data_IF_385333702815
#
_entry.id   IF_385333702815
#
_cell.length_a   1.000
_cell.length_b   1.000
_cell.length_c   1.000
_cell.angle_alpha   90.00
_cell.angle_beta   90.00
_cell.angle_gamma   90.00
#
_symmetry.space_group_name_H-M   'P 1'
#
loop_
_entity.id
_entity.type
_entity.pdbx_description
1 polymer ?
#
# COMPACT_ATOMS: atom_id res chain seq x y z
N UNK A 1 -32.62 8.44 15.83
CA UNK A 1 -31.16 7.38 15.66
C UNK A 1 -30.16 7.96 15.59
N UNK A 2 -29.39 7.63 16.56
CA UNK A 2 -27.74 8.56 17.13
C UNK A 2 -26.87 8.59 15.43
N UNK A 3 -26.56 9.33 14.56
CA UNK A 3 -25.69 9.18 13.88
C UNK A 3 -24.10 8.75 14.02
N UNK A 4 -23.68 7.87 13.41
CA UNK A 4 -22.19 7.19 13.88
C UNK A 4 -20.86 7.98 13.13
N UNK A 5 -20.52 8.24 14.50
CA UNK A 5 -19.01 9.78 14.31
C UNK A 5 -17.94 8.77 13.45
N UNK A 6 -17.47 8.96 12.35
CA UNK A 6 -16.54 8.29 11.20
C UNK A 6 -15.43 8.65 11.77
N UNK A 7 -15.01 10.09 12.43
CA UNK A 7 -14.06 10.08 13.03
C UNK A 7 -13.35 8.58 13.38
N UNK A 8 -14.33 7.89 14.14
CA UNK A 8 -13.58 6.27 14.66
C UNK A 8 -13.21 5.31 13.59
N UNK A 9 -13.72 5.55 12.23
CA UNK A 9 -13.06 4.72 11.26
C UNK A 9 -11.79 5.06 10.83
N UNK A 10 -10.66 4.97 11.43
CA UNK A 10 -9.55 5.27 10.49
C UNK A 10 -8.99 4.52 9.47
N UNK A 11 -9.86 3.37 9.45
CA UNK A 11 -9.29 2.64 8.35
C UNK A 11 -10.02 2.93 7.04
N UNK A 12 -10.89 4.13 6.82
CA UNK A 12 -11.59 4.69 5.77
C UNK A 12 -11.57 6.40 6.13
N UNK A 13 -10.97 7.23 6.94
CA UNK A 13 -11.14 8.50 7.08
C UNK A 13 -9.98 8.78 8.38
N UNK A 14 -8.92 8.10 8.53
CA UNK A 14 -7.46 8.13 8.99
C UNK A 14 -6.45 8.15 7.98
N UNK A 15 -5.62 7.88 8.44
CA UNK A 15 -4.53 7.56 7.86
C UNK A 15 -4.72 6.69 6.41
N UNK A 16 -5.45 5.57 6.31
CA UNK A 16 -5.70 5.28 4.93
C UNK A 16 -6.57 5.93 3.65
N UNK A 17 -7.39 7.59 4.51
CA UNK A 17 -8.13 8.54 3.58
C UNK A 17 -7.00 8.76 2.63
N UNK A 18 -5.78 9.71 3.82
CA UNK A 18 -4.43 10.04 3.17
C UNK A 18 -4.11 9.41 1.67
N UNK A 19 -4.11 8.41 1.84
CA UNK A 19 -3.44 6.97 0.85
C UNK A 19 -4.24 6.91 -0.10
N UNK A 20 -5.44 6.93 0.21
CA UNK A 20 -6.63 6.78 -0.60
C UNK A 20 -6.84 8.42 -1.63
N UNK A 21 -7.00 9.37 -0.88
CA UNK A 21 -6.81 10.43 -1.73
C UNK A 21 -5.59 10.78 -2.95
N UNK A 22 -3.85 9.98 -1.88
CA UNK A 22 -2.64 10.33 -3.06
C UNK A 22 -3.18 9.60 -4.33
N UNK A 23 -3.65 8.46 -4.13
CA UNK A 23 -4.38 7.63 -5.41
C UNK A 23 -5.41 7.92 -6.05
N UNK A 24 -5.65 8.87 -5.84
CA UNK A 24 -6.87 9.51 -6.21
C UNK A 24 -8.46 8.21 -6.31
N UNK A 25 -8.46 7.96 -5.13
CA UNK A 25 -9.36 6.34 -5.14
C UNK A 25 -9.36 5.14 -6.12
N UNK A 26 -7.72 4.96 -6.38
CA UNK A 26 -8.15 3.89 -7.70
C UNK A 26 -7.22 3.09 -6.63
N UNK A 27 -7.24 1.83 -6.97
CA UNK A 27 -6.44 0.26 -6.64
C UNK A 27 -5.02 0.74 -7.50
N UNK A 28 -3.93 0.66 -6.95
CA UNK A 28 -2.62 0.45 -7.65
C UNK A 28 -2.09 -0.56 -8.11
N UNK A 29 -2.60 -1.66 -7.31
CA UNK A 29 -2.49 -2.98 -8.48
C UNK A 29 -3.13 -3.28 -9.37
N UNK A 30 -4.49 -3.52 -9.77
CA UNK A 30 -5.40 -3.22 -10.66
C UNK A 30 -6.21 -2.29 -11.08
N UNK A 31 -5.57 -1.06 -10.96
CA UNK A 31 -6.64 0.00 -11.74
C UNK A 31 -7.87 0.07 -10.99
N UNK A 32 -8.92 -0.28 -10.28
CA UNK A 32 -10.12 -0.67 -10.60
C UNK A 32 -10.31 1.07 -9.49
N UNK A 33 -11.71 1.27 -9.38
CA UNK A 33 -11.59 3.08 -9.08
C UNK A 33 -11.16 3.61 -9.54
N UNK A 34 -11.48 5.06 -8.87
CA UNK A 34 -10.83 6.10 -9.72
C UNK A 34 -11.85 7.17 -9.25
N UNK A 35 -11.84 8.28 -10.57
CA UNK A 35 -12.59 9.00 -10.85
C UNK A 35 -14.10 8.49 -11.78
N UNK A 36 -15.05 8.88 -11.54
CA UNK A 36 -15.21 9.41 -10.31
C UNK A 36 -15.22 8.14 -9.27
N UNK A 37 -15.07 9.10 -8.40
CA UNK A 37 -15.03 8.17 -6.75
C UNK A 37 -16.60 7.10 -6.24
N UNK A 38 -16.39 5.77 -6.13
CA UNK A 38 -17.34 5.09 -5.72
C UNK A 38 -17.43 4.61 -4.86
N UNK A 39 -18.36 4.91 -3.93
CA UNK A 39 -18.50 5.03 -2.68
C UNK A 39 -18.42 3.01 -1.94
N UNK A 40 -19.11 2.25 -2.78
CA UNK A 40 -19.01 0.73 -1.99
C UNK A 40 -17.64 0.36 -2.90
N UNK A 41 -16.88 1.09 -3.34
CA UNK A 41 -15.75 0.13 -3.81
C UNK A 41 -14.26 1.23 -2.52
N UNK A 42 -14.63 2.84 -2.31
CA UNK A 42 -13.87 3.47 -1.36
C UNK A 42 -14.30 2.63 -0.07
N UNK A 43 -15.27 2.29 0.32
CA UNK A 43 -15.13 0.97 1.33
C UNK A 43 -14.80 -0.67 1.38
N UNK A 44 -14.17 -0.84 0.30
CA UNK A 44 -13.90 -1.70 0.12
C UNK A 44 -11.67 -1.51 -0.26
N UNK A 45 -11.82 -0.40 -0.23
CA UNK A 45 -10.11 -0.10 0.20
C UNK A 45 -9.04 -0.07 1.06
N UNK A 46 -8.34 -0.78 0.78
CA UNK A 46 -7.33 -0.64 2.16
C UNK A 46 -5.77 -0.13 1.83
N UNK A 47 -5.30 0.12 2.53
CA UNK A 47 -3.82 0.34 2.43
C UNK A 47 -2.58 -0.79 2.20
N UNK A 48 -2.13 -0.93 1.41
CA UNK A 48 -0.86 -1.92 1.22
C UNK A 48 0.39 -1.12 1.18
N UNK A 49 0.68 -2.39 2.27
CA UNK A 49 2.53 -1.73 2.33
C UNK A 49 3.31 -2.54 1.45
N UNK A 50 4.26 -1.74 0.39
CA UNK A 50 5.12 -2.54 -0.39
C UNK A 50 5.76 -3.86 0.01
N UNK A 51 6.41 -2.87 1.19
CA UNK A 51 7.24 -3.79 2.22
C UNK A 51 6.81 -4.10 3.20
N UNK A 52 6.23 -5.13 3.59
CA UNK A 52 5.31 -5.45 5.18
C UNK A 52 5.85 -5.17 6.01
N UNK A 53 5.05 -5.34 7.16
CA UNK A 53 5.39 -5.52 8.63
C UNK A 53 6.53 -6.25 9.02
N UNK A 54 7.02 -7.74 8.81
CA UNK A 54 7.67 -8.87 8.74
C UNK A 54 8.81 -8.33 8.54
N UNK A 55 9.04 -7.33 7.40
CA UNK A 55 9.94 -6.95 6.59
C UNK A 55 10.49 -5.28 7.31
N UNK A 56 9.39 -4.97 8.53
CA UNK A 56 10.22 -3.72 8.83
C UNK A 56 9.38 -2.24 8.13
N UNK A 57 8.62 -2.61 7.17
CA UNK A 57 7.99 -1.85 6.61
C UNK A 57 6.77 -0.52 6.60
N UNK A 58 6.07 -0.66 8.58
CA UNK A 58 5.12 0.45 9.10
C UNK A 58 5.92 1.26 9.42
N UNK A 59 5.28 2.76 9.32
CA UNK A 59 5.76 3.80 9.91
C UNK A 59 6.89 3.72 11.18
N UNK A 60 6.09 2.99 12.36
CA UNK A 60 6.60 3.14 13.72
C UNK A 60 7.83 2.09 13.69
N UNK A 61 7.90 1.03 12.52
CA UNK A 61 9.30 0.27 12.52
C UNK A 61 10.32 1.12 11.88
N UNK A 62 9.90 1.95 10.64
CA UNK A 62 10.71 2.81 9.78
C UNK A 62 11.02 4.28 10.82
N UNK A 63 10.27 4.61 11.79
CA UNK A 63 10.64 5.85 12.73
C UNK A 63 12.06 5.47 13.47
N UNK A 64 11.97 4.23 13.85
CA UNK A 64 12.81 3.28 14.75
C UNK A 64 14.39 3.33 13.94
N UNK A 65 14.17 2.73 12.76
CA UNK A 65 15.38 2.84 11.84
C UNK A 65 16.04 3.95 11.21
N UNK A 66 15.27 5.32 11.22
CA UNK A 66 15.72 6.67 11.08
C UNK A 66 16.15 7.36 11.81
N UNK A 67 15.51 6.81 13.57
CA UNK A 67 16.32 7.44 14.71
C UNK A 67 17.72 7.07 14.97
N UNK A 68 17.91 5.56 14.81
CA UNK A 68 19.18 4.73 14.34
C UNK A 68 20.10 5.00 14.11
N UNK A 69 19.89 5.46 12.03
CA UNK A 69 20.84 5.66 11.19
C UNK A 69 20.82 6.82 10.98
N UNK A 70 19.68 8.15 11.22
CA UNK A 70 20.28 9.39 11.19
C UNK A 70 20.14 10.47 12.68
N UNK A 71 20.82 9.77 13.62
CA UNK A 71 21.20 10.41 15.15
C UNK A 71 21.24 11.98 15.09
N UNK A 72 21.91 12.60 14.21
CA UNK A 72 22.20 14.13 14.43
C UNK A 72 21.15 14.93 13.82
N UNK A 73 20.21 14.01 13.14
CA UNK A 73 18.82 15.18 12.95
C UNK A 73 18.21 15.36 13.92
N UNK A 74 17.51 16.61 13.53
CA UNK A 74 16.36 16.50 14.53
C UNK A 74 15.33 16.26 14.31
N UNK A 75 14.19 16.27 15.80
CA UNK A 75 13.07 15.23 15.50
C UNK A 75 12.02 15.54 14.58
N UNK A 76 12.00 16.62 14.15
CA UNK A 76 11.18 17.33 12.53
C UNK A 76 11.84 16.53 11.93
N UNK A 77 13.12 16.23 11.16
CA UNK A 77 13.52 15.93 10.41
C UNK A 77 13.73 14.86 10.21
N UNK A 78 13.57 13.42 11.40
CA UNK A 78 13.53 12.24 11.81
C UNK A 78 12.27 11.88 11.19
N UNK A 79 10.93 12.27 12.02
CA UNK A 79 9.62 12.59 11.19
C UNK A 79 9.32 12.62 10.17
N UNK A 80 10.01 13.84 9.68
CA UNK A 80 9.62 13.97 7.69
C UNK A 80 10.04 13.46 7.11
N UNK A 81 11.40 12.17 7.55
CA UNK A 81 11.96 11.18 6.82
C UNK A 81 11.37 10.00 6.95
N UNK A 82 10.69 9.69 8.12
CA UNK A 82 9.97 8.67 8.45
C UNK A 82 8.99 8.44 7.61
N UNK A 83 7.69 9.92 7.57
CA UNK A 83 6.76 9.75 6.69
C UNK A 83 7.01 9.88 5.17
N UNK A 84 7.95 10.85 4.95
CA UNK A 84 8.64 10.06 3.30
C UNK A 84 8.65 9.04 2.94
N UNK A 85 9.50 8.24 3.95
CA UNK A 85 9.81 6.54 3.45
C UNK A 85 8.75 6.14 3.35
N UNK A 86 7.50 5.91 4.34
CA UNK A 86 5.89 5.96 4.30
C UNK A 86 4.96 5.81 3.09
N UNK A 87 5.41 7.02 2.73
CA UNK A 87 4.41 7.09 1.46
C UNK A 87 5.26 7.09 0.26
N UNK A 88 6.11 6.52 0.31
CA UNK A 88 6.87 5.40 -1.08
C UNK A 88 6.27 4.27 -0.91
N UNK A 89 6.36 3.72 0.41
CA UNK A 89 6.18 2.18 0.68
C UNK A 89 4.61 1.58 0.73
N UNK A 90 3.70 2.53 0.72
CA UNK A 90 1.90 2.79 1.05
C UNK A 90 1.60 2.98 -0.28
N UNK A 91 0.22 2.01 -1.29
CA UNK A 91 -0.39 2.10 -2.26
C UNK A 91 -1.72 1.71 -1.54
N UNK A 92 -2.94 2.42 -2.04
CA UNK A 92 -4.29 1.90 -2.26
C UNK A 92 -4.07 0.45 -2.90
N UNK A 93 -5.02 -0.34 -2.30
CA UNK A 93 -5.50 -1.70 -3.06
C UNK A 93 -6.99 -1.91 -2.59
N UNK A 94 -7.56 -2.99 -3.41
CA UNK A 94 -8.94 -2.95 -3.59
C UNK A 94 -8.59 -4.46 -2.34
N UNK A 95 -9.66 -4.86 -1.89
CA UNK A 95 -9.66 -5.97 -0.77
C UNK A 95 -9.15 -7.59 -1.55
N UNK A 96 -9.50 -7.52 -2.95
CA UNK A 96 -9.34 -8.95 -3.76
C UNK A 96 -7.41 -8.81 -4.03
N UNK A 97 -7.08 -7.48 -4.49
CA UNK A 97 -5.94 -7.50 -4.55
C UNK A 97 -4.92 -7.27 -3.61
N UNK A 98 -5.34 -6.69 -2.22
CA UNK A 98 -4.45 -6.82 -1.08
C UNK A 98 -4.45 -8.84 -0.37
N UNK A 99 -5.71 -9.20 -0.86
CA UNK A 99 -5.14 -10.38 0.05
C UNK A 99 -5.02 -11.14 -1.08
N UNK A 100 -4.54 -11.10 -2.07
CA UNK A 100 -3.34 -11.66 -3.16
C UNK A 100 -2.02 -11.56 -2.51
N UNK A 101 -1.24 -9.87 -2.21
CA UNK A 101 -0.58 -9.82 -2.44
C UNK A 101 0.00 -9.19 -0.81
N UNK A 102 -0.88 -9.11 0.79
CA UNK A 102 -0.60 -9.31 1.59
C UNK A 102 0.50 -9.85 2.74
N UNK A 103 0.86 -10.93 1.63
CA UNK A 103 1.61 -11.89 2.72
C UNK A 103 2.72 -12.22 2.04
N UNK A 104 3.02 -11.47 0.95
CA UNK A 104 4.66 -11.76 -0.17
C UNK A 104 5.68 -10.82 0.93
N UNK A 105 6.89 -11.83 0.80
CA UNK A 105 7.65 -11.79 1.24
C UNK A 105 8.73 -10.93 0.20
N UNK A 106 9.43 -9.46 0.11
CA UNK A 106 10.56 -9.84 -0.88
C UNK A 106 11.48 -10.32 -0.58
N UNK A 107 13.01 -10.64 -1.37
CA UNK A 107 14.28 -10.38 -0.92
C UNK A 107 14.95 -9.63 -0.42
N UNK A 108 14.75 -8.21 -0.18
CA UNK A 108 14.97 -7.66 1.17
C UNK A 108 14.48 -6.92 1.81
N UNK A 109 14.72 -6.69 3.22
CA UNK A 109 13.35 -6.11 4.32
C UNK A 109 14.10 -4.55 4.23
N UNK A 110 13.03 -3.51 4.82
CA UNK A 110 13.61 -1.89 5.04
C UNK A 110 15.06 -1.78 6.09
N UNK A 111 15.36 -2.42 7.02
CA UNK A 111 16.71 -2.29 7.54
C UNK A 111 17.63 -2.77 6.79
N UNK A 112 17.26 -3.42 5.42
CA UNK A 112 18.56 -3.96 4.57
C UNK A 112 18.57 -3.10 3.48
N UNK A 113 17.68 -2.22 3.71
CA UNK A 113 17.82 -0.69 2.68
C UNK A 113 18.57 0.28 3.33
N UNK A 114 18.09 0.25 4.89
CA UNK A 114 18.94 1.34 5.47
C UNK A 114 19.99 0.61 5.57
N UNK A 115 20.83 -0.26 6.01
CA UNK A 115 22.36 -0.83 6.00
C UNK A 115 23.05 -0.02 4.61
N UNK A 116 22.18 -0.81 3.73
CA UNK A 116 22.59 -0.17 1.97
C UNK A 116 23.04 1.48 1.98
N UNK A 117 22.03 2.08 2.64
CA UNK A 117 22.29 3.21 1.85
C UNK A 117 23.67 4.18 2.80
N UNK A 118 23.89 3.32 4.18
CA UNK A 118 25.38 3.57 5.11
C UNK A 118 25.02 5.21 5.76
N UNK A 119 24.02 5.88 6.08
CA UNK A 119 23.36 7.12 6.38
C UNK A 119 23.16 7.82 5.23
N UNK A 120 23.52 7.94 3.95
CA UNK A 120 22.78 8.66 3.15
C UNK A 120 21.25 8.73 3.09
N UNK A 121 21.14 10.03 3.10
CA UNK A 121 19.57 10.12 2.86
C UNK A 121 19.09 10.07 1.63
N UNK A 122 19.94 10.33 0.40
CA UNK A 122 19.74 11.03 -0.81
C UNK A 122 19.49 8.91 -1.53
N UNK A 123 20.78 8.20 -0.97
CA UNK A 123 20.99 7.30 -1.44
C UNK A 123 19.73 5.88 -1.24
N UNK A 124 19.47 6.45 0.60
CA UNK A 124 18.33 5.56 1.02
C UNK A 124 16.94 5.84 0.36
N UNK A 125 16.84 6.92 -0.01
CA UNK A 125 15.18 7.46 -0.17
C UNK A 125 15.07 6.85 -1.54
N UNK A 126 16.64 7.07 -2.58
CA UNK A 126 16.90 6.09 -3.87
C UNK A 126 16.45 4.69 -3.97
N UNK A 127 17.51 4.07 -3.22
CA UNK A 127 16.81 2.61 -2.72
C UNK A 127 15.47 2.28 -2.58
N UNK A 128 14.92 3.26 -1.42
CA UNK A 128 14.02 2.79 -1.43
C UNK A 128 12.64 2.74 -2.35
N UNK A 129 12.78 3.78 -2.87
CA UNK A 129 11.77 4.09 -4.23
C UNK A 129 12.20 2.91 -5.27
N UNK A 130 13.25 2.58 -5.97
CA UNK A 130 13.71 1.37 -6.95
C UNK A 130 13.13 0.43 -6.30
N UNK A 131 13.17 0.01 -5.15
CA UNK A 131 12.64 -1.21 -4.15
C UNK A 131 10.97 -1.22 -4.68
N UNK A 132 10.87 -0.09 -3.91
CA UNK A 132 8.75 -0.18 -4.03
C UNK A 132 8.20 -0.02 -5.42
N UNK A 133 9.54 0.31 -6.14
CA UNK A 133 8.66 0.14 -8.03
C UNK A 133 8.96 -0.93 -8.27
N UNK A 134 9.83 -1.81 -8.15
CA UNK A 134 10.00 -2.79 -8.52
C UNK A 134 8.90 -4.42 -7.71
N UNK A 135 8.61 -3.84 -6.53
CA UNK A 135 7.84 -4.44 -5.62
C UNK A 135 6.35 -4.42 -5.94
N UNK A 136 5.92 -3.04 -6.34
CA UNK A 136 4.35 -2.93 -7.21
C UNK A 136 4.85 -3.65 -8.83
N UNK A 137 5.29 -3.22 -9.27
CA UNK A 137 5.25 -3.95 -10.46
C UNK A 137 5.24 -5.65 -10.60
N UNK A 138 5.93 -6.97 -9.34
CA UNK A 138 5.87 -7.66 -9.33
C UNK A 138 4.26 -8.16 -8.98
N UNK A 139 3.76 -7.13 -7.91
CA UNK A 139 2.57 -7.06 -7.45
C UNK A 139 1.33 -7.25 -8.40
N UNK A 140 1.41 -6.19 -9.38
CA UNK A 140 0.65 -6.21 -10.30
C UNK A 140 0.63 -7.33 -11.56
N UNK A 141 1.70 -7.86 -11.69
CA UNK A 141 2.05 -9.17 -12.56
C UNK A 141 1.00 -10.62 -11.85
N UNK A 142 0.92 -10.84 -10.14
CA UNK A 142 0.67 -11.74 -9.85
C UNK A 142 -0.75 -11.42 -9.68
N UNK A 143 -1.15 -10.13 -9.46
CA UNK A 143 -2.82 -9.52 -9.64
C UNK A 143 -3.25 -10.03 -10.58
N UNK A 144 -2.91 -9.91 -11.89
CA UNK A 144 -3.08 -9.74 -13.17
C UNK A 144 -3.48 -11.31 -13.72
N UNK A 145 -2.65 -11.97 -13.51
CA UNK A 145 -2.71 -13.56 -13.95
C UNK A 145 -4.56 -14.07 -13.09
N UNK A 146 -4.09 -13.83 -11.82
CA UNK A 146 -5.60 -14.38 -10.88
C UNK A 146 -6.72 -13.70 -11.14
N UNK A 147 -6.90 -12.21 -11.65
CA UNK A 147 -7.93 -11.32 -12.03
C UNK A 147 -8.21 -11.97 -13.25
N UNK A 148 -7.55 -12.46 -14.31
CA UNK A 148 -7.99 -13.09 -15.59
C UNK A 148 -8.64 -14.17 -15.55
N UNK A 149 -8.31 -15.09 -14.26
CA UNK A 149 -8.60 -16.70 -14.11
C UNK A 149 -10.36 -15.88 -13.66
N UNK A 150 -10.12 -14.79 -12.36
CA UNK A 150 -11.67 -14.92 -11.89
C UNK A 150 -12.52 -14.11 -12.86
N UNK A 151 -12.08 -13.46 -13.69
CA UNK A 151 -13.22 -12.67 -14.95
C UNK A 151 -13.27 -13.61 -15.67
N UNK A 152 -12.34 -15.04 -16.41
CA UNK A 152 -13.23 -15.85 -17.05
C UNK A 152 -14.52 -16.88 -16.25
N UNK A 153 -14.17 -17.34 -14.41
CA UNK A 153 -14.87 -18.26 -14.05
C UNK A 153 -15.97 -17.05 -13.50
N UNK A 154 -15.97 -15.68 -13.70
CA UNK A 154 -17.26 -15.15 -13.33
C UNK A 154 -18.37 -14.96 -13.78
N UNK A 155 -17.20 -14.65 -15.50
CA UNK A 155 -18.68 -15.14 -16.85
C UNK A 155 -18.91 -16.18 -17.33
N UNK A 156 -18.41 -17.43 -16.92
CA UNK A 156 -18.81 -18.77 -17.06
C UNK A 156 -19.79 -19.29 -16.35
N UNK A 157 -19.48 -18.86 -14.61
CA UNK A 157 -20.63 -19.69 -13.69
C UNK A 157 -21.48 -18.28 -12.93
N UNK A 158 -21.25 -17.44 -12.76
CA UNK A 158 -21.90 -16.30 -12.44
C UNK A 158 -22.78 -15.44 -13.19
N UNK A 159 -22.27 -14.71 -14.18
CA UNK A 159 -22.87 -14.08 -15.35
C UNK A 159 -23.97 -14.69 -16.42
N UNK A 160 -23.64 -15.85 -16.49
CA UNK A 160 -24.63 -16.79 -17.16
C UNK A 160 -26.09 -17.22 -16.62
N UNK A 161 -25.55 -17.62 -15.25
CA UNK A 161 -26.76 -17.56 -14.32
C UNK A 161 -27.58 -15.74 -14.18
N UNK A 162 -27.10 -15.44 -13.41
CA UNK A 162 -27.78 -13.87 -13.47
C UNK A 162 -28.48 -13.36 -14.74
N UNK A 163 -27.88 -13.50 -15.89
CA UNK A 163 -28.90 -12.73 -17.09
C UNK A 163 -29.84 -13.99 -17.74
N UNK A 164 -29.50 -15.13 -17.48
CA UNK A 164 -30.75 -16.12 -17.75
C UNK A 164 -31.70 -16.17 -16.96
N UNK A 165 -32.13 -14.93 -15.75
CA UNK A 165 -32.73 -15.28 -15.09
C UNK A 165 -33.64 -13.76 -15.66
#
# INVERSE_FOLDING_TARGET
MNKYNYKNCQSLFGYSAEVHIRCKGQCQLCGCGGTPIDFDLWRQMTVEHLIGKSQGGYLRQISKLVEASFPLYSETEKTTLSKEIDVINTVTACQFCNSTTSRDINEFSMPQLFESAAGCKEELIKNIVAACKNILHKKRQSVQWKLESVEEAFNEHVATKITSS
#
